data_IF_090912311141
#
_entry.id   IF_090912311141
#
_cell.length_a   1.000
_cell.length_b   1.000
_cell.length_c   1.000
_cell.angle_alpha   90.00
_cell.angle_beta   90.00
_cell.angle_gamma   90.00
#
_symmetry.space_group_name_H-M   'P 1'
#
loop_
_entity.id
_entity.type
_entity.pdbx_description
1 polymer ?
#
# COMPACT_ATOMS: atom_id res chain seq x y z
N UNK A 1 -26.48 -18.90 15.00
CA UNK A 1 -27.33 -18.28 14.11
C UNK A 1 -27.25 -17.14 14.43
N UNK A 2 -27.28 -15.97 13.74
CA UNK A 2 -26.83 -14.63 13.73
C UNK A 2 -28.08 -14.18 12.76
N UNK A 3 -28.91 -13.65 12.89
CA UNK A 3 -29.65 -13.49 11.89
C UNK A 3 -29.56 -11.86 11.66
N UNK A 4 -29.34 -11.75 10.45
CA UNK A 4 -28.92 -11.30 9.82
C UNK A 4 -30.08 -10.45 8.87
N UNK A 5 -31.04 -9.64 9.69
CA UNK A 5 -32.12 -9.04 9.38
C UNK A 5 -32.84 -7.51 10.20
N UNK A 6 -31.55 -6.67 10.03
CA UNK A 6 -31.85 -5.10 10.33
C UNK A 6 -31.36 -4.09 9.75
N UNK A 7 -32.50 -3.12 9.36
CA UNK A 7 -32.60 -1.87 8.60
C UNK A 7 -31.85 -1.33 7.43
N UNK A 8 -32.72 -1.07 6.47
CA UNK A 8 -32.58 -0.09 5.15
C UNK A 8 -32.25 0.83 5.45
N UNK A 9 -31.24 1.01 6.33
CA UNK A 9 -30.48 2.55 6.17
C UNK A 9 -29.50 2.55 4.83
N UNK A 10 -30.32 3.65 3.93
CA UNK A 10 -29.65 3.92 2.78
C UNK A 10 -28.59 4.78 3.67
N UNK A 11 -27.28 4.22 2.91
CA UNK A 11 -25.69 5.26 3.13
C UNK A 11 -25.94 6.22 1.80
N UNK A 12 -26.01 6.95 2.84
CA UNK A 12 -26.19 8.88 2.13
C UNK A 12 -24.60 8.79 2.06
N UNK A 13 -23.67 8.39 0.90
CA UNK A 13 -22.20 8.17 0.09
C UNK A 13 -22.83 10.04 0.15
N UNK A 14 -22.27 11.10 1.13
CA UNK A 14 -21.69 12.35 0.77
C UNK A 14 -20.49 12.61 0.30
N UNK A 15 -19.81 12.94 -1.02
CA UNK A 15 -18.27 13.45 -1.40
C UNK A 15 -18.73 14.64 -1.48
N UNK A 16 -17.75 15.40 -0.74
CA UNK A 16 -17.60 16.92 -0.70
C UNK A 16 -15.55 17.06 -1.09
N UNK A 17 -16.14 17.05 -2.74
CA UNK A 17 -14.93 18.06 -2.42
C UNK A 17 -14.18 18.96 -2.05
N UNK A 18 -13.16 19.27 -1.72
CA UNK A 18 -12.03 19.70 -1.35
C UNK A 18 -11.24 20.71 -1.61
N UNK A 19 -12.37 22.04 -1.96
CA UNK A 19 -11.68 22.76 -2.71
C UNK A 19 -9.63 23.37 -2.38
N UNK A 20 -9.66 22.84 -1.20
CA UNK A 20 -8.29 23.96 -0.26
C UNK A 20 -6.65 22.78 -0.16
N UNK A 21 -7.00 22.24 -1.42
CA UNK A 21 -5.90 21.48 -1.53
C UNK A 21 -4.72 22.49 -2.49
N UNK A 22 -4.05 23.27 -1.96
CA UNK A 22 -3.27 24.30 -2.05
C UNK A 22 -2.01 23.10 -3.35
N UNK A 23 -2.26 21.59 -3.78
CA UNK A 23 -1.81 21.27 -4.48
C UNK A 23 -2.30 21.72 -5.71
N UNK A 24 -1.86 22.44 -6.86
CA UNK A 24 -2.73 22.54 -7.64
C UNK A 24 -2.76 21.16 -8.79
N UNK A 25 -3.23 20.29 -8.50
CA UNK A 25 -3.72 19.06 -9.52
C UNK A 25 -4.63 19.73 -10.56
N UNK A 26 -4.06 19.89 -11.66
CA UNK A 26 -4.60 20.35 -12.95
C UNK A 26 -5.29 18.86 -13.48
N UNK A 27 -6.79 18.68 -13.42
CA UNK A 27 -7.28 18.04 -13.83
C UNK A 27 -7.37 18.37 -15.41
N UNK A 28 -7.24 17.43 -16.08
CA UNK A 28 -6.61 17.75 -17.34
C UNK A 28 -8.20 17.87 -17.72
N UNK A 29 -8.97 18.57 -18.45
CA UNK A 29 -10.20 19.14 -18.93
C UNK A 29 -10.65 18.10 -19.82
N UNK A 30 -10.21 16.67 -19.97
CA UNK A 30 -10.63 15.57 -20.61
C UNK A 30 -11.19 13.99 -19.42
N UNK A 31 -11.04 14.48 -18.55
CA UNK A 31 -11.57 13.75 -17.50
C UNK A 31 -13.37 14.27 -17.08
N UNK A 32 -14.08 14.63 -17.66
CA UNK A 32 -15.40 15.09 -17.81
C UNK A 32 -15.87 14.30 -18.65
N UNK A 33 -15.47 13.08 -19.27
CA UNK A 33 -15.76 12.01 -19.51
C UNK A 33 -16.00 10.74 -18.39
N UNK A 34 -16.92 10.48 -17.96
CA UNK A 34 -16.44 9.15 -17.06
C UNK A 34 -16.11 8.20 -17.39
N UNK A 35 -14.89 7.77 -16.78
CA UNK A 35 -13.94 6.72 -17.69
C UNK A 35 -14.16 5.45 -16.58
N UNK A 36 -14.30 4.32 -17.56
CA UNK A 36 -14.60 2.79 -16.69
C UNK A 36 -13.67 2.62 -15.34
N UNK A 37 -13.65 1.85 -14.39
CA UNK A 37 -12.58 1.25 -13.55
C UNK A 37 -12.13 0.54 -13.94
N UNK A 38 -11.01 0.48 -13.85
CA UNK A 38 -10.62 -0.90 -14.67
C UNK A 38 -9.17 -1.76 -12.98
N UNK A 39 -9.64 -2.87 -13.47
CA UNK A 39 -8.32 -3.16 -12.02
C UNK A 39 -7.09 -4.07 -13.04
N UNK A 40 -5.69 -3.31 -12.39
CA UNK A 40 -4.41 -4.44 -12.52
C UNK A 40 -3.84 -5.05 -11.95
N UNK A 41 -3.54 -6.53 -12.10
CA UNK A 41 -2.90 -6.53 -10.91
C UNK A 41 -1.47 -7.50 -11.44
N UNK A 42 -1.11 -6.57 -10.06
CA UNK A 42 0.12 -7.72 -10.01
C UNK A 42 0.80 -9.24 -9.64
N UNK A 43 1.57 -9.73 -10.04
CA UNK A 43 2.08 -10.86 -9.53
C UNK A 43 3.72 -11.36 -9.11
N UNK A 44 4.11 -10.92 -8.53
CA UNK A 44 5.65 -10.67 -8.29
C UNK A 44 6.24 -12.25 -8.64
N UNK A 45 6.61 -12.32 -9.22
CA UNK A 45 7.62 -14.65 -9.29
C UNK A 45 8.72 -14.41 -8.40
N UNK A 46 8.48 -15.25 -7.49
CA UNK A 46 9.69 -15.44 -6.29
C UNK A 46 9.84 -14.01 -5.71
N UNK A 47 9.21 -13.44 -5.62
CA UNK A 47 9.22 -12.23 -4.46
C UNK A 47 10.23 -12.00 -3.73
N UNK A 48 9.95 -13.52 -2.49
CA UNK A 48 10.72 -13.40 -1.46
C UNK A 48 12.32 -13.95 -2.06
N UNK A 49 12.85 -14.36 -2.95
CA UNK A 49 14.16 -14.56 -3.61
C UNK A 49 14.50 -13.11 -3.96
N UNK A 50 13.68 -12.15 -4.21
CA UNK A 50 14.20 -10.73 -4.79
C UNK A 50 14.49 -9.49 -4.44
N UNK A 51 14.15 -10.02 -2.72
CA UNK A 51 14.27 -8.63 -1.83
C UNK A 51 15.96 -8.71 -1.79
N UNK A 52 16.00 -7.17 -1.90
CA UNK A 52 17.41 -6.65 -1.91
C UNK A 52 17.73 -5.94 -0.40
N UNK A 53 19.18 -6.18 -0.10
CA UNK A 53 19.25 -5.51 1.26
C UNK A 53 18.59 -4.33 1.82
N UNK A 54 19.18 -3.65 0.53
CA UNK A 54 18.66 -1.82 0.80
C UNK A 54 16.94 -2.34 1.10
N UNK A 55 16.42 -2.87 0.37
CA UNK A 55 14.80 -3.04 1.04
C UNK A 55 14.94 -3.43 2.57
N UNK A 56 15.62 -4.08 2.95
CA UNK A 56 15.37 -4.58 3.99
C UNK A 56 15.57 -3.57 5.03
N UNK A 57 16.76 -2.44 4.75
CA UNK A 57 17.13 -1.33 5.36
C UNK A 57 15.69 -0.29 5.28
N UNK A 58 15.42 -0.12 4.62
CA UNK A 58 13.97 0.42 4.00
C UNK A 58 12.81 -0.28 5.15
N UNK A 59 12.13 -1.09 4.88
CA UNK A 59 11.31 -2.07 5.81
C UNK A 59 12.06 -1.83 7.42
N UNK A 60 12.92 -1.65 7.85
CA UNK A 60 13.29 -1.30 9.37
C UNK A 60 12.98 -0.43 9.82
N UNK A 61 13.38 0.74 8.63
CA UNK A 61 13.49 2.14 9.15
C UNK A 61 11.82 2.43 8.88
N UNK A 62 10.76 2.13 8.47
CA UNK A 62 9.22 1.80 8.49
C UNK A 62 9.14 1.03 9.69
N UNK A 63 9.32 -0.05 9.80
CA UNK A 63 8.70 -0.30 11.33
C UNK A 63 9.52 0.68 12.82
N UNK A 64 10.85 1.16 12.51
CA UNK A 64 11.03 1.82 13.62
C UNK A 64 10.22 3.02 13.63
N UNK A 65 9.31 3.33 12.72
CA UNK A 65 8.19 4.62 13.27
C UNK A 65 7.52 4.15 14.17
N UNK A 66 7.24 3.29 14.50
CA UNK A 66 6.07 3.20 15.03
C UNK A 66 6.18 2.58 16.48
N UNK A 67 7.75 2.50 17.30
CA UNK A 67 8.04 2.28 17.98
C UNK A 67 8.79 3.11 18.96
N UNK A 68 8.98 3.65 20.06
CA UNK A 68 9.55 4.50 20.85
C UNK A 68 11.05 4.82 20.62
N UNK A 69 11.95 6.02 20.55
CA UNK A 69 12.65 5.61 20.04
C UNK A 69 14.05 4.62 21.06
N UNK A 70 13.63 4.19 22.40
CA UNK A 70 14.56 3.85 23.35
C UNK A 70 14.92 1.88 22.22
N UNK A 71 14.01 1.43 21.69
CA UNK A 71 13.73 0.41 20.81
C UNK A 71 14.60 0.14 19.68
N UNK A 72 15.01 1.65 19.59
CA UNK A 72 15.47 1.81 17.82
C UNK A 72 16.71 0.93 17.64
N UNK A 73 18.13 0.71 18.79
CA UNK A 73 19.07 -0.71 18.69
C UNK A 73 18.50 -1.23 18.62
N UNK A 74 17.54 -2.53 18.95
CA UNK A 74 17.10 -3.50 19.26
C UNK A 74 16.59 -3.95 17.52
N UNK A 75 15.71 -3.03 17.12
CA UNK A 75 14.87 -3.15 15.95
C UNK A 75 16.26 -3.14 15.11
N UNK A 76 16.77 -1.89 15.06
CA UNK A 76 17.84 -1.94 14.11
C UNK A 76 19.64 -3.37 13.80
N UNK A 77 19.55 -3.93 15.39
CA UNK A 77 20.23 -5.40 15.42
C UNK A 77 19.18 -6.27 14.65
N UNK A 78 17.93 -6.53 15.27
CA UNK A 78 17.43 -7.83 14.49
C UNK A 78 17.46 -7.51 13.11
N UNK A 79 16.82 -6.09 12.60
CA UNK A 79 17.09 -5.87 10.82
C UNK A 79 18.61 -6.51 10.36
N UNK A 80 19.66 -6.64 11.49
CA UNK A 80 20.77 -6.40 10.67
C UNK A 80 21.15 -8.18 10.16
N UNK A 81 20.62 -9.31 11.11
CA UNK A 81 20.54 -10.57 11.25
C UNK A 81 19.66 -11.11 10.48
N UNK A 82 18.40 -10.13 10.14
CA UNK A 82 17.61 -10.92 9.14
C UNK A 82 17.56 -10.68 7.61
N UNK A 83 18.96 -9.48 7.54
CA UNK A 83 19.08 -8.99 6.51
C UNK A 83 20.39 -9.65 5.60
N UNK A 84 20.85 -10.60 6.72
CA UNK A 84 22.54 -11.34 6.39
C UNK A 84 22.40 -12.51 7.04
N UNK A 85 21.04 -13.01 7.25
CA UNK A 85 21.12 -14.45 7.93
C UNK A 85 22.02 -15.69 7.46
N UNK A 86 22.25 -16.07 8.68
CA UNK A 86 23.16 -17.46 8.50
C UNK A 86 21.93 -18.45 8.11
N UNK A 87 21.57 -19.19 7.07
CA UNK A 87 21.07 -20.70 6.76
C UNK A 87 21.42 -21.74 6.72
N UNK A 88 20.90 -22.67 6.70
CA UNK A 88 21.54 -24.30 7.15
C UNK A 88 20.22 -25.15 6.14
N UNK A 89 20.54 -25.72 5.29
CA UNK A 89 19.34 -26.93 4.55
C UNK A 89 19.89 -27.95 4.93
N UNK A 90 18.84 -28.67 4.93
CA UNK A 90 18.87 -30.71 5.30
C UNK A 90 19.70 -31.23 5.03
N UNK A 91 20.85 -30.85 4.30
CA UNK A 91 22.01 -31.77 4.29
C UNK A 91 22.89 -31.37 4.91
N UNK A 92 22.86 -30.32 5.49
CA UNK A 92 23.72 -29.52 6.51
C UNK A 92 25.25 -29.01 5.93
N UNK A 93 24.38 -28.16 4.84
CA UNK A 93 25.26 -27.01 4.26
C UNK A 93 24.91 -25.27 4.71
N UNK A 94 25.78 -24.98 4.83
CA UNK A 94 25.99 -23.69 5.89
C UNK A 94 26.25 -22.43 4.63
N UNK A 95 25.23 -21.79 4.27
CA UNK A 95 25.58 -20.09 3.94
C UNK A 95 25.04 -18.42 4.38
N UNK A 96 25.24 -17.85 4.25
CA UNK A 96 25.38 -16.49 4.03
C UNK A 96 24.17 -16.25 3.03
N UNK A 97 22.89 -15.65 3.34
CA UNK A 97 21.96 -15.05 2.69
C UNK A 97 22.22 -13.86 2.25
N UNK A 98 22.70 -13.08 1.49
CA UNK A 98 22.58 -11.81 1.28
C UNK A 98 21.06 -11.21 0.77
N UNK A 99 20.08 -10.37 2.03
CA UNK A 99 19.52 -10.14 1.80
C UNK A 99 17.90 -10.98 1.77
N UNK A 100 16.78 -11.15 1.02
CA UNK A 100 15.93 -12.20 0.65
C UNK A 100 15.11 -12.05 1.85
N UNK A 101 13.82 -13.08 1.51
CA UNK A 101 13.01 -13.34 2.58
C UNK A 101 12.78 -14.44 2.87
N UNK A 102 12.97 -15.13 4.08
CA UNK A 102 12.44 -16.62 4.32
C UNK A 102 11.37 -16.32 4.61
N UNK A 103 10.30 -17.20 4.28
CA UNK A 103 8.72 -17.11 4.00
C UNK A 103 8.58 -17.65 5.65
N UNK A 104 9.23 -17.87 6.57
CA UNK A 104 9.21 -18.20 8.12
C UNK A 104 9.44 -17.19 9.09
N UNK A 105 9.66 -16.07 8.18
CA UNK A 105 10.70 -15.27 9.22
C UNK A 105 8.81 -14.12 9.83
N UNK A 106 8.90 -13.78 11.25
CA UNK A 106 7.82 -13.09 12.06
C UNK A 106 7.54 -11.86 11.27
N UNK A 107 8.28 -11.35 10.46
CA UNK A 107 7.66 -10.10 9.49
C UNK A 107 7.19 -10.34 7.81
N UNK A 108 7.30 -11.57 7.44
CA UNK A 108 7.21 -11.46 5.88
C UNK A 108 5.81 -11.28 5.41
N UNK A 109 4.68 -11.03 5.56
CA UNK A 109 3.37 -10.77 5.41
C UNK A 109 3.40 -9.02 5.67
N UNK A 110 3.96 -8.56 6.76
CA UNK A 110 4.34 -6.98 6.60
C UNK A 110 4.79 -6.42 6.00
N UNK A 111 7.00 -6.85 5.65
CA UNK A 111 7.56 -6.12 4.68
C UNK A 111 7.12 -6.70 3.56
N UNK A 112 6.84 -7.97 3.34
CA UNK A 112 6.37 -7.98 1.96
C UNK A 112 5.16 -7.28 1.41
N UNK A 113 4.61 -6.76 1.79
CA UNK A 113 3.51 -5.90 2.03
C UNK A 113 3.44 -4.68 1.66
N UNK A 114 4.84 -4.24 2.83
CA UNK A 114 4.95 -2.54 2.86
C UNK A 114 6.21 -2.51 1.61
N UNK A 115 6.99 -3.25 1.13
CA UNK A 115 7.52 -3.44 0.10
C UNK A 115 6.70 -3.48 -1.46
N UNK A 116 6.13 -4.36 -1.81
CA UNK A 116 5.44 -4.05 -3.01
C UNK A 116 4.21 -2.61 -2.73
N UNK A 117 3.65 -2.41 -1.64
CA UNK A 117 3.00 -1.10 -2.01
C UNK A 117 4.27 0.09 -2.09
N UNK A 118 5.36 -0.27 -1.65
CA UNK A 118 6.57 1.36 -2.19
C UNK A 118 6.73 0.81 -3.97
N UNK A 119 7.06 -0.37 -4.00
CA UNK A 119 7.49 -0.74 -5.41
C UNK A 119 6.76 -0.36 -6.59
N UNK A 120 5.31 -0.50 -5.77
CA UNK A 120 4.50 -0.64 -7.34
C UNK A 120 3.82 0.68 -7.14
N UNK A 121 3.75 1.58 -6.11
CA UNK A 121 3.67 3.27 -6.31
C UNK A 121 5.12 3.78 -7.18
N UNK A 122 6.27 3.60 -7.03
CA UNK A 122 7.24 3.97 -7.72
C UNK A 122 7.05 3.41 -9.16
N UNK A 123 6.28 2.08 -9.58
CA UNK A 123 6.60 1.71 -10.49
C UNK A 123 5.42 2.23 -11.59
N UNK A 124 4.27 2.71 -10.96
CA UNK A 124 2.98 3.83 -11.30
C UNK A 124 3.82 4.91 -11.66
N UNK A 125 4.52 4.92 -10.98
CA UNK A 125 5.11 7.01 -11.30
C UNK A 125 5.74 6.74 -12.48
N UNK A 126 6.90 5.95 -12.82
CA UNK A 126 7.64 5.78 -13.71
C UNK A 126 6.64 5.56 -14.63
N UNK A 127 5.86 4.53 -14.74
CA UNK A 127 4.85 3.94 -16.15
C UNK A 127 3.91 5.26 -16.26
N UNK A 128 3.62 6.18 -15.91
CA UNK A 128 2.61 6.87 -16.35
C UNK A 128 3.03 8.81 -16.15
N UNK A 129 4.65 8.82 -15.97
CA UNK A 129 5.23 9.95 -15.70
C UNK A 129 4.47 11.07 -14.30
N UNK A 130 4.01 10.47 -13.59
CA UNK A 130 3.35 11.63 -12.76
C UNK A 130 4.42 11.07 -11.31
N UNK A 131 4.97 12.65 -10.86
CA UNK A 131 5.53 12.55 -10.10
C UNK A 131 4.93 11.60 -8.76
N UNK A 132 6.28 10.61 -8.08
CA UNK A 132 5.41 10.12 -6.63
C UNK A 132 4.34 10.46 -5.71
N UNK A 133 5.07 11.57 -5.44
CA UNK A 133 3.75 12.18 -4.44
C UNK A 133 3.12 12.67 -4.63
N UNK A 134 2.12 12.93 -6.02
CA UNK A 134 1.31 12.74 -7.02
C UNK A 134 0.81 11.79 -6.95
N UNK A 135 1.01 10.62 -7.34
CA UNK A 135 0.67 9.13 -7.39
C UNK A 135 -0.08 8.87 -5.40
N UNK A 136 0.71 8.99 -4.80
CA UNK A 136 0.96 8.95 -3.49
C UNK A 136 -0.33 9.90 -2.87
N UNK A 137 -0.71 10.78 -3.34
CA UNK A 137 -1.37 11.90 -2.92
C UNK A 137 -3.22 11.45 -2.38
N UNK A 138 -3.74 11.93 -1.64
CA UNK A 138 -5.40 12.03 -1.68
C UNK A 138 -5.88 12.97 -2.73
N UNK A 139 -6.42 12.71 -3.81
CA UNK A 139 -7.25 13.10 -4.89
C UNK A 139 -8.87 13.23 -4.09
N UNK A 140 -9.13 12.48 -3.24
CA UNK A 140 -10.75 12.58 -2.74
C UNK A 140 -10.57 11.85 -1.25
N UNK A 141 -12.04 12.33 -0.73
CA UNK A 141 -12.28 12.10 0.74
C UNK A 141 -13.55 10.73 0.72
N UNK A 142 -13.89 9.49 0.97
CA UNK A 142 -15.00 9.31 1.33
C UNK A 142 -15.19 9.02 3.00
N UNK A 143 -16.15 9.77 3.39
CA UNK A 143 -17.26 10.59 4.89
C UNK A 143 -18.21 9.23 5.23
N UNK A 144 -18.26 8.76 5.77
CA UNK A 144 -19.34 7.62 5.85
C UNK A 144 -19.79 7.28 7.49
N UNK A 145 -20.74 7.43 8.17
CA UNK A 145 -21.04 7.12 9.17
C UNK A 145 -20.96 5.84 9.88
N UNK A 146 -20.55 5.57 10.76
CA UNK A 146 -20.26 3.77 11.10
C UNK A 146 -21.28 4.18 12.97
N UNK A 147 -21.62 5.03 13.34
CA UNK A 147 -22.25 4.88 14.06
C UNK A 147 -23.20 6.31 15.23
N UNK A 148 -22.92 6.11 16.59
CA UNK A 148 -23.66 6.82 17.80
C UNK A 148 -22.87 7.05 18.83
N UNK A 149 -22.40 7.80 19.20
CA UNK A 149 -21.61 7.68 20.71
C UNK A 149 -22.62 9.17 21.64
N UNK A 150 -22.76 8.59 23.03
CA UNK A 150 -22.98 9.42 23.63
C UNK A 150 -22.32 10.51 24.30
N UNK A 151 -21.92 12.19 24.27
CA UNK A 151 -21.03 12.67 24.49
C UNK A 151 -21.19 13.75 25.70
N UNK A 152 -21.56 13.84 26.73
CA UNK A 152 -22.66 14.17 28.11
C UNK A 152 -23.67 14.60 27.77
N UNK A 153 -24.60 13.39 27.44
CA UNK A 153 -25.94 12.96 27.17
C UNK A 153 -26.22 13.45 25.62
N UNK A 154 -25.28 14.08 25.12
CA UNK A 154 -25.83 14.21 23.67
C UNK A 154 -25.36 13.33 22.82
N UNK A 155 -26.00 12.55 21.96
CA UNK A 155 -26.05 11.79 20.76
C UNK A 155 -25.28 12.65 19.56
N UNK A 156 -23.66 12.30 19.30
CA UNK A 156 -22.95 12.60 18.48
C UNK A 156 -22.57 11.47 17.74
N UNK A 157 -23.09 11.95 16.18
CA UNK A 157 -22.29 10.79 15.11
C UNK A 157 -20.87 10.75 14.89
N UNK A 158 -20.47 9.59 14.73
CA UNK A 158 -19.37 8.82 15.06
C UNK A 158 -19.34 8.80 13.28
N UNK A 159 -18.36 9.28 12.31
CA UNK A 159 -17.68 9.11 11.25
C UNK A 159 -16.48 8.14 10.88
N UNK A 160 -16.68 7.91 9.68
CA UNK A 160 -14.68 7.02 9.40
C UNK A 160 -14.66 7.98 7.68
N UNK A 161 -13.52 8.20 7.81
CA UNK A 161 -13.15 8.71 6.80
C UNK A 161 -12.13 8.07 6.20
N UNK A 162 -11.99 7.75 4.59
CA UNK A 162 -11.46 6.86 3.69
C UNK A 162 -10.44 8.48 2.48
N UNK A 163 -9.37 8.03 2.34
CA UNK A 163 -8.42 8.86 1.64
C UNK A 163 -8.99 8.16 0.26
N UNK A 164 -8.65 8.37 -0.35
CA UNK A 164 -8.93 7.69 -2.29
C UNK A 164 -7.50 8.59 -2.65
N UNK A 165 -7.08 7.96 -3.71
CA UNK A 165 -5.75 8.24 -4.39
C UNK A 165 -6.30 7.94 -6.09
N UNK A 166 -5.47 8.65 -6.71
CA UNK A 166 -5.76 8.18 -8.16
C UNK A 166 -5.85 6.76 -8.55
N UNK A 167 -4.61 5.74 -8.02
CA UNK A 167 -4.45 4.93 -7.86
C UNK A 167 -4.86 3.91 -6.59
N UNK A 168 -5.81 3.51 -6.30
CA UNK A 168 -6.29 2.78 -5.38
C UNK A 168 -5.54 1.33 -5.24
N UNK A 169 -4.37 1.39 -4.52
CA UNK A 169 -3.66 -0.05 -4.20
C UNK A 169 -4.11 -0.81 -3.19
N UNK A 170 -4.15 -2.05 -3.37
CA UNK A 170 -4.45 -3.27 -2.32
C UNK A 170 -3.28 -4.62 -2.25
N UNK A 171 -2.73 -4.29 -1.23
CA UNK A 171 -1.44 -5.21 -1.26
C UNK A 171 -1.86 -6.33 -0.10
N UNK A 172 -1.30 -6.99 -0.62
CA UNK A 172 -1.35 -8.71 0.55
C UNK A 172 0.08 -9.42 0.61
N UNK A 173 1.01 -9.15 1.24
CA UNK A 173 1.95 -9.91 0.72
C UNK A 173 3.05 -9.36 -0.57
N UNK A 174 2.81 -10.34 -1.42
CA UNK A 174 3.39 -10.36 -2.73
C UNK A 174 2.74 -10.07 -3.48
N UNK A 175 0.93 -9.82 -3.39
CA UNK A 175 0.03 -9.53 -4.36
C UNK A 175 -0.22 -8.01 -3.87
N UNK A 176 -0.20 -7.89 -5.22
CA UNK A 176 -0.82 -6.40 -5.29
C UNK A 176 -2.03 -6.43 -6.72
N UNK A 177 -3.14 -5.25 -6.59
CA UNK A 177 -4.05 -5.34 -7.06
C UNK A 177 -4.05 -3.57 -7.08
N UNK A 178 -4.01 -3.08 -8.75
CA UNK A 178 -4.13 -1.39 -8.64
C UNK A 178 -5.54 -1.41 -9.29
N UNK A 179 -6.57 -0.12 -8.97
CA UNK A 179 -7.74 0.13 -9.27
C UNK A 179 -7.24 2.05 -9.73
N UNK A 180 -7.68 2.20 -10.95
CA UNK A 180 -7.59 3.36 -11.95
C UNK A 180 -8.11 3.25 -12.63
N UNK A 181 -8.58 4.49 -13.46
CA UNK A 181 -9.80 4.35 -14.44
C UNK A 181 -8.42 3.91 -15.92
N UNK A 182 -9.51 3.16 -16.83
CA UNK A 182 -8.91 2.87 -18.11
C UNK A 182 -7.53 3.34 -18.23
N UNK A 183 -7.66 4.30 -19.11
CA UNK A 183 -6.76 5.16 -19.53
C UNK A 183 -5.26 4.92 -18.96
N UNK A 184 -5.11 4.77 -17.39
CA UNK A 184 -4.24 4.82 -16.76
C UNK A 184 -3.80 3.14 -16.26
N UNK A 185 -4.82 2.56 -16.67
CA UNK A 185 -4.40 0.89 -16.58
C UNK A 185 -3.96 0.49 -17.97
N UNK A 186 -4.64 1.12 -19.09
CA UNK A 186 -3.69 0.97 -20.40
C UNK A 186 -1.90 0.83 -19.95
N UNK A 187 -1.79 1.87 -19.74
CA UNK A 187 -0.54 2.78 -19.89
C UNK A 187 0.15 2.23 -18.68
N UNK A 188 -0.20 1.41 -17.29
CA UNK A 188 0.38 0.87 -16.60
C UNK A 188 0.71 -0.55 -17.52
N UNK A 189 -0.39 -1.43 -17.50
CA UNK A 189 -0.34 -2.47 -18.10
C UNK A 189 0.66 -2.88 -19.05
N UNK A 190 1.20 -1.41 -20.08
CA UNK A 190 2.15 -1.41 -21.32
C UNK A 190 3.36 -1.46 -20.71
N UNK A 191 3.67 -0.90 -19.82
CA UNK A 191 4.75 -0.56 -19.21
C UNK A 191 5.57 -1.12 -17.52
N UNK A 192 4.76 -1.42 -17.27
CA UNK A 192 4.89 -1.86 -15.97
C UNK A 192 6.12 -3.33 -16.04
N UNK A 193 5.79 -4.13 -17.04
CA UNK A 193 6.98 -5.49 -16.67
C UNK A 193 8.57 -4.97 -17.13
N UNK A 194 8.34 -3.66 -17.70
CA UNK A 194 9.93 -3.27 -18.28
C UNK A 194 10.26 -2.55 -17.04
N UNK A 195 9.36 -1.72 -16.28
CA UNK A 195 10.37 -1.08 -15.13
C UNK A 195 10.55 -1.70 -13.82
N UNK A 196 9.80 -2.84 -13.53
CA UNK A 196 9.84 -3.68 -12.23
C UNK A 196 11.03 -4.64 -13.43
N UNK A 197 11.55 -5.26 -14.64
CA UNK A 197 12.80 -5.88 -14.92
C UNK A 197 13.92 -4.93 -14.45
N UNK A 198 13.91 -3.83 -14.01
CA UNK A 198 15.03 -3.14 -13.95
C UNK A 198 15.70 -2.98 -12.64
N UNK A 199 14.91 -3.40 -11.70
CA UNK A 199 15.05 -3.91 -10.40
C UNK A 199 15.72 -5.08 -9.98
#
# INVERSE_FOLDING_TARGET
MWDANSSKDKKEITTRWNEDSSVGLQLDKDEEKGHESVSVCLNYSGWDGTVSLEERIVEVDFISTFYPPMFRSAIMNCAREIACPITLNDDGDVWLRAGQRGSGELLTSLGNTVLVAANTAMAISECTGIDLRQVCSTIDRIRYKVGQRKENGIDTSVFKEIEMTRFVQLSDGDGTVIMTTEPWATTIERNIDEVLSLQ
#
